data_IF_631637177464
#
_entry.id   IF_631637177464
#
_cell.length_a   1.000
_cell.length_b   1.000
_cell.length_c   1.000
_cell.angle_alpha   90.00
_cell.angle_beta   90.00
_cell.angle_gamma   90.00
#
_symmetry.space_group_name_H-M   'P 1'
#
loop_
_entity.id
_entity.type
_entity.pdbx_description
1 polymer ?
#
# COMPACT_ATOMS: atom_id res chain seq x y z
N UNK A 1 10.16 -11.69 17.60
CA UNK A 1 9.00 -11.79 17.88
C UNK A 1 7.96 -11.61 17.00
N UNK A 2 6.66 -12.74 16.82
CA UNK A 2 6.22 -12.83 15.46
C UNK A 2 4.50 -11.10 16.07
N UNK A 3 4.31 -10.96 15.68
CA UNK A 3 3.44 -9.65 15.74
C UNK A 3 1.92 -10.20 15.15
N UNK A 4 1.09 -9.72 15.50
CA UNK A 4 -0.28 -10.12 14.77
C UNK A 4 -0.51 -8.86 13.71
N UNK A 5 -1.10 -8.87 12.47
CA UNK A 5 -0.62 -7.34 11.73
C UNK A 5 -2.27 -6.99 11.71
N UNK A 6 -3.07 -7.71 12.12
CA UNK A 6 -4.65 -7.44 12.57
C UNK A 6 -4.00 -5.88 13.26
N UNK A 7 -3.18 -6.37 14.76
CA UNK A 7 -3.22 -5.60 15.66
C UNK A 7 -2.68 -3.93 14.95
N UNK A 8 -2.12 -3.79 13.77
CA UNK A 8 -1.62 -2.77 13.58
C UNK A 8 -1.91 -1.24 12.56
N UNK A 9 -1.96 -0.89 13.53
CA UNK A 9 -2.45 0.78 12.42
C UNK A 9 -2.65 0.67 10.95
N UNK A 10 -1.44 0.45 10.77
CA UNK A 10 -1.09 0.68 9.34
C UNK A 10 -1.32 -0.65 8.50
N UNK A 11 -1.18 -1.38 8.77
CA UNK A 11 -1.93 -2.68 8.12
C UNK A 11 -3.41 -2.12 8.19
N UNK A 12 -4.24 -1.82 8.90
CA UNK A 12 -5.63 -1.63 8.91
C UNK A 12 -5.65 -0.65 7.86
N UNK A 13 -4.90 0.51 7.92
CA UNK A 13 -5.50 1.88 6.98
C UNK A 13 -4.88 1.05 5.35
N UNK A 14 -3.65 0.03 5.46
CA UNK A 14 -3.36 -0.07 3.87
C UNK A 14 -4.74 -1.30 3.23
N UNK A 15 -4.92 -1.81 4.44
CA UNK A 15 -5.91 -2.76 3.70
C UNK A 15 -7.44 -2.22 3.17
N UNK A 16 -7.84 -1.04 4.14
CA UNK A 16 -9.25 -0.52 3.56
C UNK A 16 -8.63 0.40 2.55
N UNK A 17 -7.74 0.79 2.05
CA UNK A 17 -7.17 1.86 1.01
C UNK A 17 -7.06 0.60 -0.14
N UNK A 18 -6.49 -0.99 0.34
CA UNK A 18 -6.82 -1.92 -0.95
C UNK A 18 -8.22 -1.99 -1.36
N UNK A 19 -9.41 -2.04 -0.72
CA UNK A 19 -10.61 -2.02 -0.78
C UNK A 19 -11.21 -1.38 -1.37
N UNK A 20 -10.49 0.24 -1.04
CA UNK A 20 -10.58 1.44 -1.88
C UNK A 20 -10.19 1.14 -3.11
N UNK A 21 -9.20 0.68 -3.35
CA UNK A 21 -8.50 0.97 -4.94
C UNK A 21 -9.70 -0.38 -5.68
N UNK A 22 -9.81 -1.21 -5.13
CA UNK A 22 -10.61 -1.83 -5.92
C UNK A 22 -12.47 -1.72 -6.42
N UNK A 23 -12.65 -1.07 -5.16
CA UNK A 23 -13.73 -0.20 -5.72
C UNK A 23 -13.78 0.82 -7.04
N UNK A 24 -12.93 1.45 -6.61
CA UNK A 24 -12.62 2.69 -7.67
C UNK A 24 -12.27 1.97 -9.08
N UNK A 25 -11.78 1.21 -9.31
CA UNK A 25 -11.33 0.26 -10.72
C UNK A 25 -11.82 -0.48 -11.26
N UNK A 26 -13.26 -1.04 -10.78
CA UNK A 26 -14.52 -1.28 -10.99
C UNK A 26 -14.49 -0.92 -12.50
N UNK A 27 -14.84 -0.02 -12.54
CA UNK A 27 -15.59 0.75 -14.14
C UNK A 27 -14.26 1.49 -15.10
N UNK A 28 -12.98 0.63 -14.69
CA UNK A 28 -11.80 1.00 -15.55
C UNK A 28 -12.26 0.36 -16.78
N UNK A 29 -11.89 0.62 -17.71
CA UNK A 29 -12.01 0.36 -19.41
C UNK A 29 -11.72 -1.57 -19.43
N UNK A 30 -12.75 -1.96 -20.04
CA UNK A 30 -12.55 -3.68 -19.80
C UNK A 30 -11.14 -3.74 -20.73
N UNK A 31 -10.48 -3.38 -21.36
CA UNK A 31 -9.27 -3.55 -22.05
C UNK A 31 -8.39 -3.41 -20.84
N UNK A 32 -8.15 -2.52 -19.90
CA UNK A 32 -7.59 -1.98 -18.86
C UNK A 32 -7.51 -3.52 -17.81
N UNK A 33 -8.20 -4.83 -18.33
CA UNK A 33 -8.44 -5.63 -16.95
C UNK A 33 -7.31 -6.37 -17.00
N UNK A 34 -6.45 -6.30 -17.82
CA UNK A 34 -4.47 -7.17 -17.54
C UNK A 34 -4.02 -5.93 -17.59
N UNK A 35 -4.44 -4.79 -17.62
CA UNK A 35 -3.26 -3.71 -18.15
C UNK A 35 -3.55 -2.76 -16.45
N UNK A 36 -3.58 -1.80 -16.32
CA UNK A 36 -3.85 -0.87 -15.47
C UNK A 36 -4.23 -1.02 -14.23
N UNK A 37 -5.72 -1.61 -14.31
CA UNK A 37 -6.63 -2.07 -13.31
C UNK A 37 -5.78 -3.39 -12.57
N UNK A 38 -5.50 -3.98 -13.13
CA UNK A 38 -4.52 -5.18 -12.58
C UNK A 38 -3.43 -4.61 -11.75
N UNK A 39 -2.66 -3.49 -12.31
CA UNK A 39 -1.85 -3.14 -11.89
C UNK A 39 -2.20 -2.38 -10.30
N UNK A 40 -2.70 -1.57 -10.17
CA UNK A 40 -3.34 -0.87 -9.29
C UNK A 40 -3.91 -1.70 -8.10
N UNK A 41 -4.49 -2.67 -8.36
CA UNK A 41 -5.23 -3.78 -7.24
C UNK A 41 -4.17 -4.43 -6.99
N UNK A 42 -3.16 -5.17 -7.78
CA UNK A 42 -1.68 -6.02 -7.18
C UNK A 42 -0.44 -5.08 -6.16
N UNK A 43 -0.47 -3.25 -6.80
CA UNK A 43 0.23 -2.66 -5.74
C UNK A 43 -0.20 -2.47 -4.54
N UNK A 44 -1.70 -2.08 -4.53
CA UNK A 44 -2.53 -1.62 -3.32
C UNK A 44 -2.27 -2.83 -2.10
N UNK A 45 -2.80 -4.38 -3.13
CA UNK A 45 -3.09 -4.93 -1.97
C UNK A 45 -1.43 -5.89 -1.59
N UNK A 46 -0.27 -5.47 -2.25
CA UNK A 46 1.21 -5.89 -1.97
C UNK A 46 1.61 -5.51 -0.68
N UNK A 47 1.01 -4.05 -0.40
CA UNK A 47 1.28 -2.95 0.84
C UNK A 47 1.18 -3.96 2.20
N UNK A 48 -0.14 -4.16 2.19
CA UNK A 48 -1.27 -4.86 4.07
C UNK A 48 -0.38 -6.33 3.57
N UNK A 49 -0.14 -6.96 2.22
CA UNK A 49 0.02 -8.54 2.19
C UNK A 49 1.60 -8.68 2.78
N UNK A 50 2.72 -7.61 2.26
CA UNK A 50 4.14 -7.50 2.70
C UNK A 50 3.92 -7.09 4.33
N UNK A 51 3.23 -5.96 4.62
CA UNK A 51 3.88 -6.06 6.72
C UNK A 51 2.88 -7.06 7.16
N UNK A 52 1.96 -7.90 6.60
CA UNK A 52 1.47 -8.84 7.27
C UNK A 52 2.66 -10.13 7.18
N UNK A 53 3.29 -10.03 6.40
CA UNK A 53 4.31 -11.36 5.89
C UNK A 53 5.56 -11.04 6.96
N UNK A 54 5.73 -9.63 6.88
CA UNK A 54 6.72 -9.32 7.75
C UNK A 54 6.79 -8.98 9.19
N UNK A 55 5.32 -9.47 9.55
CA UNK A 55 4.66 -9.62 11.12
C UNK A 55 5.03 -11.46 11.48
N UNK A 56 5.07 -12.22 10.32
CA UNK A 56 5.10 -13.31 10.56
C UNK A 56 6.73 -13.59 10.88
N UNK A 57 8.07 -12.84 10.72
CA UNK A 57 9.19 -12.98 10.89
C UNK A 57 9.72 -12.92 12.21
N UNK A 58 10.66 -13.14 12.57
CA UNK A 58 11.00 -13.72 14.36
C UNK A 58 11.91 -12.91 14.51
N UNK A 59 12.15 -11.59 13.45
CA UNK A 59 13.38 -10.19 13.93
C UNK A 59 12.89 -9.21 13.85
N UNK A 60 12.93 -8.03 14.12
CA UNK A 60 12.60 -6.40 13.85
C UNK A 60 12.96 -6.33 12.28
N UNK A 61 14.62 -6.20 12.14
CA UNK A 61 15.56 -6.83 11.12
C UNK A 61 14.92 -7.11 9.74
N UNK A 62 13.93 -8.39 9.79
CA UNK A 62 13.43 -8.83 8.84
C UNK A 62 12.24 -8.06 8.78
N UNK A 63 10.97 -7.71 9.98
CA UNK A 63 9.53 -7.11 9.72
C UNK A 63 10.43 -5.96 9.00
N UNK A 64 11.36 -5.47 9.33
CA UNK A 64 11.50 -3.94 8.84
C UNK A 64 12.12 -3.95 7.08
N UNK A 65 12.68 -4.97 6.77
CA UNK A 65 12.89 -5.09 5.29
C UNK A 65 10.92 -5.64 4.25
N UNK A 66 10.04 -6.35 4.87
CA UNK A 66 9.41 -6.28 4.50
C UNK A 66 8.43 -5.00 4.32
N UNK A 67 8.54 -3.74 5.36
CA UNK A 67 8.25 -2.85 5.52
C UNK A 67 8.26 -1.73 4.33
N UNK A 68 9.51 -1.98 3.65
CA UNK A 68 10.64 -1.42 2.87
C UNK A 68 9.93 -1.68 1.88
N UNK A 69 9.24 -3.15 0.76
CA UNK A 69 9.12 -3.24 0.22
C UNK A 69 7.09 -2.78 -0.04
N UNK A 70 6.92 -2.66 1.27
CA UNK A 70 5.52 -2.02 1.12
C UNK A 70 5.65 -0.64 0.56
N UNK A 71 6.44 0.00 1.38
CA UNK A 71 6.95 1.34 1.19
C UNK A 71 7.79 1.21 -0.90
N UNK A 72 7.91 0.72 -1.18
CA UNK A 72 8.05 0.04 -2.75
C UNK A 72 7.15 0.47 -3.76
N UNK A 73 5.94 -0.40 -2.75
CA UNK A 73 4.72 -0.98 -3.40
C UNK A 73 3.58 0.84 -3.19
N UNK A 74 4.14 1.32 -2.48
CA UNK A 74 3.32 2.98 -2.41
C UNK A 74 3.31 3.45 -3.72
N UNK A 75 4.99 3.53 -3.25
CA UNK A 75 5.48 4.51 -4.70
C UNK A 75 5.09 3.99 -5.71
N UNK A 76 5.19 2.82 -6.00
CA UNK A 76 4.71 2.15 -7.38
C UNK A 76 3.28 2.85 -7.37
N UNK A 77 2.20 2.88 -6.76
CA UNK A 77 1.01 2.68 -6.47
C UNK A 77 0.96 4.50 -7.06
N UNK A 78 1.39 5.63 -6.45
CA UNK A 78 1.39 6.34 -6.68
C UNK A 78 1.39 7.21 -7.91
N UNK A 79 2.24 6.33 -8.76
CA UNK A 79 2.80 6.40 -10.31
C UNK A 79 1.35 6.16 -10.68
N UNK A 80 1.29 4.38 -10.63
CA UNK A 80 0.08 3.95 -11.48
C UNK A 80 -1.79 5.22 -11.06
N UNK A 81 -1.72 5.52 -10.42
CA UNK A 81 -2.66 6.33 -10.00
C UNK A 81 -2.73 7.68 -10.57
N UNK A 82 -1.60 8.49 -10.93
CA UNK A 82 -1.36 9.39 -11.39
C UNK A 82 -1.56 9.01 -13.38
N UNK A 83 -1.48 8.11 -13.58
CA UNK A 83 -1.41 7.88 -15.17
C UNK A 83 -2.65 7.18 -15.06
N UNK A 84 -3.86 6.46 -14.19
CA UNK A 84 -4.81 6.75 -14.50
C UNK A 84 -5.43 7.91 -13.95
N UNK A 85 -5.29 8.79 -13.46
CA UNK A 85 -5.76 9.99 -14.12
C UNK A 85 -5.45 10.81 -15.20
N UNK A 86 -4.64 10.38 -15.33
CA UNK A 86 -3.70 11.28 -16.32
C UNK A 86 -4.59 10.65 -18.21
N UNK A 87 -4.82 9.43 -18.27
CA UNK A 87 -6.02 8.55 -19.01
C UNK A 87 -7.26 8.46 -18.86
N UNK A 88 -7.62 9.92 -17.59
CA UNK A 88 -8.96 10.12 -17.40
C UNK A 88 -9.96 8.73 -16.98
N UNK A 89 -9.41 7.77 -16.16
CA UNK A 89 -9.87 6.61 -15.82
C UNK A 89 -10.85 7.28 -14.07
N UNK A 90 -10.11 7.89 -13.38
CA UNK A 90 -9.96 8.67 -12.39
C UNK A 90 -10.68 10.17 -12.51
N UNK A 91 -12.06 10.30 -11.75
CA UNK A 91 -12.43 12.11 -11.46
C UNK A 91 -11.14 12.49 -10.32
N UNK A 92 -10.91 13.96 -10.74
CA UNK A 92 -10.13 14.68 -9.19
C UNK A 92 -10.43 14.11 -8.04
N UNK A 93 -11.14 13.93 -8.00
CA UNK A 93 -11.54 13.48 -6.23
C UNK A 93 -11.23 12.36 -5.89
N UNK A 94 -11.38 11.11 -6.82
CA UNK A 94 -11.31 9.77 -6.63
C UNK A 94 -9.54 9.98 -6.50
N UNK A 95 -9.11 10.92 -7.59
CA UNK A 95 -7.50 10.63 -7.66
C UNK A 95 -7.19 11.65 -6.31
N UNK A 96 -7.78 12.31 -5.40
CA UNK A 96 -6.93 13.11 -4.99
C UNK A 96 -7.16 12.15 -3.40
N UNK A 97 -8.56 11.71 -3.21
CA UNK A 97 -8.81 10.73 -1.98
C UNK A 97 -6.89 9.61 -1.98
N UNK A 98 -7.15 9.03 -3.15
CA UNK A 98 -6.24 7.77 -3.11
C UNK A 98 -5.17 8.58 -2.78
N UNK A 99 -4.78 9.20 -3.77
CA UNK A 99 -3.30 10.25 -3.71
C UNK A 99 -3.37 10.56 -2.22
N UNK A 100 -3.92 11.01 -1.22
CA UNK A 100 -3.90 11.10 0.31
C UNK A 100 -3.75 10.05 1.13
N UNK A 101 -4.41 9.56 0.90
CA UNK A 101 -4.41 7.78 1.74
C UNK A 101 -2.83 7.02 1.56
N UNK A 102 -2.50 7.21 0.06
CA UNK A 102 -1.22 6.78 0.08
C UNK A 102 -0.08 7.35 0.73
N UNK A 103 0.10 8.79 0.54
CA UNK A 103 0.98 9.24 1.39
C UNK A 103 0.64 9.58 2.91
N UNK A 104 -0.48 8.85 3.41
CA UNK A 104 -0.59 8.75 4.75
C UNK A 104 -0.20 7.57 5.06
N UNK A 105 -0.46 6.32 4.60
CA UNK A 105 0.26 4.76 4.78
C UNK A 105 1.57 4.73 4.40
N UNK A 106 2.78 5.91 3.33
CA UNK A 106 4.05 6.09 3.12
C UNK A 106 4.57 6.87 4.69
N UNK A 107 3.50 7.33 5.37
CA UNK A 107 4.19 8.04 6.65
C UNK A 107 3.93 7.10 7.92
N UNK A 108 3.04 6.59 7.61
CA UNK A 108 3.13 5.47 8.74
C UNK A 108 4.17 4.33 8.82
N UNK A 109 4.25 3.97 7.46
CA UNK A 109 5.26 2.85 7.03
C UNK A 109 6.75 3.79 7.80
N UNK A 110 7.24 4.64 6.95
CA UNK A 110 8.25 5.14 7.49
C UNK A 110 8.83 5.89 9.15
N UNK A 111 7.59 6.29 9.76
CA UNK A 111 7.47 6.23 11.37
C UNK A 111 7.94 4.71 12.25
N UNK A 112 7.27 3.71 11.42
CA UNK A 112 7.51 2.56 12.21
C UNK A 112 8.67 2.11 11.60
N UNK A 113 9.19 1.88 10.47
CA UNK A 113 10.60 1.80 10.10
C UNK A 113 11.86 2.17 10.77
N UNK A 114 11.65 3.69 11.06
CA UNK A 114 12.40 4.37 12.40
C UNK A 114 12.16 3.84 13.31
N UNK A 115 11.18 3.51 13.90
CA UNK A 115 10.93 2.99 15.37
C UNK A 115 11.71 1.89 15.16
N UNK A 116 11.62 0.42 14.15
CA UNK A 116 12.27 -0.67 14.56
C UNK A 116 14.07 -0.77 14.30
N UNK A 117 14.24 0.13 13.54
CA UNK A 117 15.60 1.08 13.57
C UNK A 117 16.76 1.65 15.03
N UNK A 118 15.79 2.00 15.61
CA UNK A 118 16.04 2.63 17.21
C UNK A 118 15.81 1.41 17.86
N UNK A 119 15.52 0.13 17.86
CA UNK A 119 15.04 -0.54 19.08
C UNK A 119 16.45 -0.85 19.48
N UNK A 120 17.21 -1.30 20.43
CA UNK A 120 18.20 -1.56 20.60
C UNK A 120 18.38 -3.14 20.28
N UNK A 121 19.81 -3.47 19.99
CA UNK A 121 19.88 -4.93 19.61
C UNK A 121 19.42 -6.14 20.77
#
# INVERSE_FOLDING_TARGET
MVRDFRELKVWGKGHRFTLGVYGATIRFPAHEAYGLRSQLRRCSASIPANIAEGCGKSSDAELGRFLLISMGSASELEYHLLLAYDLGYLDPDQHRNLTDQTQEVKKMLSTFIKALRQTPA
#
